data_IF_835009517451
#
_entry.id   IF_835009517451
#
_cell.length_a   1.000
_cell.length_b   1.000
_cell.length_c   1.000
_cell.angle_alpha   90.00
_cell.angle_beta   90.00
_cell.angle_gamma   90.00
#
_symmetry.space_group_name_H-M   'P 1'
#
loop_
_entity.id
_entity.type
_entity.pdbx_description
1 polymer ?
#
# COMPACT_ATOMS: atom_id res chain seq x y z
N UNK A 1 18.08 13.34 4.00
CA UNK A 1 17.65 14.02 2.81
C UNK A 1 16.73 13.32 1.70
N UNK A 2 15.62 14.20 2.04
CA UNK A 2 14.70 12.40 0.83
C UNK A 2 14.87 13.60 -0.53
N UNK A 3 15.30 12.57 -1.36
CA UNK A 3 15.14 13.12 -2.72
C UNK A 3 13.94 12.59 -3.64
N UNK A 4 13.19 13.36 -3.83
CA UNK A 4 11.96 13.36 -4.79
C UNK A 4 12.55 12.08 -6.14
N UNK A 5 11.56 10.92 -6.38
CA UNK A 5 12.17 9.81 -7.34
C UNK A 5 10.95 9.16 -7.60
N UNK A 6 10.77 8.67 -8.90
CA UNK A 6 9.91 8.17 -9.22
C UNK A 6 9.36 7.12 -8.45
N UNK A 7 10.38 6.14 -8.38
CA UNK A 7 10.28 4.76 -7.11
C UNK A 7 9.37 5.52 -5.86
N UNK A 8 10.09 6.93 -5.32
CA UNK A 8 9.34 7.14 -4.17
C UNK A 8 7.54 7.76 -4.49
N UNK A 9 7.45 8.01 -5.62
CA UNK A 9 6.40 8.59 -5.81
C UNK A 9 5.04 7.18 -6.22
N UNK A 10 5.68 6.50 -6.71
CA UNK A 10 4.92 4.99 -6.74
C UNK A 10 4.60 4.57 -5.75
N UNK A 11 5.25 4.30 -4.37
CA UNK A 11 4.91 4.05 -3.25
C UNK A 11 4.34 4.55 -2.51
N UNK A 12 4.28 6.12 -2.41
CA UNK A 12 3.30 7.35 -1.85
C UNK A 12 1.96 7.14 -2.49
N UNK A 13 1.82 7.08 -3.95
CA UNK A 13 0.41 7.12 -5.05
C UNK A 13 0.05 5.13 -4.42
N UNK A 14 0.83 4.38 -4.29
CA UNK A 14 0.18 3.04 -3.80
C UNK A 14 -0.44 3.04 -2.86
N UNK A 15 0.53 3.65 -1.65
CA UNK A 15 0.26 3.73 -0.06
C UNK A 15 -1.34 5.09 -0.03
N UNK A 16 -0.99 6.00 -0.77
CA UNK A 16 -2.51 6.79 -0.48
C UNK A 16 -3.79 6.41 -0.96
N UNK A 17 -3.65 5.41 -2.22
CA UNK A 17 -4.75 4.37 -2.45
C UNK A 17 -4.97 3.28 -2.04
N UNK A 18 -4.20 2.42 -0.80
CA UNK A 18 -4.47 1.32 0.29
C UNK A 18 -4.82 2.38 1.07
N UNK A 19 -4.84 3.31 1.87
CA UNK A 19 -5.14 4.58 3.11
C UNK A 19 -6.38 5.12 2.52
N UNK A 20 -6.83 5.05 1.71
CA UNK A 20 -8.36 5.03 0.92
C UNK A 20 -9.11 4.40 0.90
N UNK A 21 -8.66 3.24 0.39
CA UNK A 21 -9.76 1.94 0.48
C UNK A 21 -10.23 1.47 1.75
N UNK A 22 -9.03 1.10 2.68
CA UNK A 22 -9.40 1.14 4.07
C UNK A 22 -10.25 2.06 4.78
N UNK A 23 -10.21 3.58 4.30
CA UNK A 23 -11.36 4.56 4.80
C UNK A 23 -12.76 4.26 4.47
N UNK A 24 -12.87 3.61 2.91
CA UNK A 24 -13.80 3.42 2.33
C UNK A 24 -14.48 2.38 2.95
N UNK A 25 -13.68 1.43 3.80
CA UNK A 25 -14.35 -0.05 4.41
C UNK A 25 -14.78 0.69 5.34
N UNK A 26 -13.88 1.19 6.80
CA UNK A 26 -14.64 1.85 7.97
C UNK A 26 -15.84 2.79 7.32
N UNK A 27 -16.21 3.30 6.50
CA UNK A 27 -16.91 4.06 5.90
C UNK A 27 -18.39 3.03 5.48
N UNK A 28 -18.68 1.51 6.07
CA UNK A 28 -19.60 0.75 5.46
C UNK A 28 -19.11 0.15 4.14
N UNK A 29 -18.36 0.05 3.54
CA UNK A 29 -18.51 -0.79 2.25
C UNK A 29 -17.58 -1.79 2.66
N UNK A 30 -17.38 -2.59 3.69
CA UNK A 30 -16.77 -2.92 3.46
C UNK A 30 -16.67 -4.28 5.03
N UNK A 31 -15.50 -4.79 5.62
CA UNK A 31 -15.32 -5.40 6.89
C UNK A 31 -14.41 -4.31 7.53
N UNK A 32 -15.02 -3.36 8.61
CA UNK A 32 -14.66 -2.19 9.32
C UNK A 32 -13.26 -3.11 9.92
N UNK A 33 -13.13 -4.19 10.53
CA UNK A 33 -11.86 -4.39 11.71
C UNK A 33 -10.81 -4.35 10.10
N UNK A 34 -10.94 -5.11 9.75
CA UNK A 34 -10.17 -5.12 8.31
C UNK A 34 -9.85 -3.96 7.69
N UNK A 35 -10.64 -2.94 7.63
CA UNK A 35 -10.27 -1.63 7.10
C UNK A 35 -9.47 -0.72 8.39
N UNK A 36 -9.76 -1.04 9.28
CA UNK A 36 -8.77 -0.43 10.29
C UNK A 36 -6.97 -1.22 10.51
N UNK A 37 -7.54 -2.10 10.28
CA UNK A 37 -5.67 -2.84 10.24
C UNK A 37 -5.47 -2.35 9.00
N UNK A 38 -5.94 -1.94 7.75
CA UNK A 38 -5.40 -1.54 6.32
C UNK A 38 -4.83 -0.46 6.17
N UNK A 39 -5.53 0.74 7.12
CA UNK A 39 -5.53 1.96 7.47
C UNK A 39 -4.22 2.36 8.12
N UNK A 40 -4.09 1.57 9.57
CA UNK A 40 -3.06 1.97 10.10
C UNK A 40 -1.67 1.27 9.28
N UNK A 41 -1.90 0.26 9.18
CA UNK A 41 -0.98 -0.89 7.76
C UNK A 41 0.01 0.31 6.91
N UNK A 42 -1.12 0.36 5.72
CA UNK A 42 -0.61 1.68 4.79
C UNK A 42 -0.25 2.68 5.45
N UNK A 43 -0.91 3.15 6.87
CA UNK A 43 -0.27 5.00 7.00
C UNK A 43 1.52 4.15 8.03
N UNK A 44 1.59 3.62 8.14
CA UNK A 44 2.78 2.94 8.80
C UNK A 44 3.85 3.08 7.39
N UNK A 45 3.35 2.34 6.48
CA UNK A 45 4.14 2.19 5.46
C UNK A 45 4.30 3.70 4.45
N UNK A 46 3.40 4.38 4.48
CA UNK A 46 3.86 6.00 4.39
C UNK A 46 5.06 5.82 5.15
N UNK A 47 4.66 6.02 6.34
CA UNK A 47 5.45 7.14 7.34
C UNK A 47 6.90 6.58 7.23
N UNK A 48 6.68 5.24 6.74
CA UNK A 48 8.28 4.26 6.83
C UNK A 48 9.07 4.93 5.73
N UNK A 49 8.33 5.70 4.43
CA UNK A 49 9.21 6.04 3.48
C UNK A 49 10.06 7.39 4.05
N UNK A 50 9.83 8.16 5.01
CA UNK A 50 10.38 9.39 5.18
C UNK A 50 10.62 9.06 6.81
N UNK A 51 10.40 8.37 7.68
CA UNK A 51 10.98 7.58 9.05
C UNK A 51 11.85 6.36 9.20
N UNK A 52 12.88 6.42 9.30
CA UNK A 52 13.29 4.78 9.80
C UNK A 52 13.18 4.36 10.74
N UNK A 53 12.98 5.43 12.26
CA UNK A 53 12.14 4.83 13.22
C UNK A 53 11.41 3.76 13.39
N UNK A 54 10.73 3.80 12.22
CA UNK A 54 9.11 3.01 12.20
C UNK A 54 9.95 1.97 11.59
N UNK A 55 9.25 0.55 12.90
CA UNK A 55 9.86 -0.69 13.01
C UNK A 55 9.33 -1.67 11.58
N UNK A 56 10.21 -2.84 11.47
CA UNK A 56 10.22 -3.56 10.29
C UNK A 56 10.31 -2.79 8.69
N UNK A 57 10.54 -1.68 8.49
CA UNK A 57 11.15 -1.34 7.44
C UNK A 57 9.52 -0.87 6.52
N UNK A 58 10.08 -0.55 5.25
CA UNK A 58 8.90 0.54 4.22
C UNK A 58 8.68 -1.08 3.62
N UNK A 59 9.54 -2.16 2.66
CA UNK A 59 9.42 -3.55 2.44
C UNK A 59 8.50 -4.34 3.10
N UNK A 60 8.87 -4.65 4.46
CA UNK A 60 7.86 -5.94 5.42
C UNK A 60 6.52 -5.07 5.31
N UNK A 61 5.94 -3.47 5.35
CA UNK A 61 5.38 -2.86 5.33
C UNK A 61 4.30 -2.62 4.19
N UNK A 62 4.98 -2.48 2.91
CA UNK A 62 4.51 -2.52 1.84
C UNK A 62 3.29 -4.16 1.71
N UNK A 63 4.46 -5.21 1.81
CA UNK A 63 3.92 -6.85 1.70
C UNK A 63 2.93 -6.75 3.10
N UNK A 64 2.86 -6.18 4.14
CA UNK A 64 1.79 -6.91 4.87
C UNK A 64 0.26 -5.90 4.51
N UNK A 65 0.60 -4.70 3.59
CA UNK A 65 -0.32 -3.73 3.24
C UNK A 65 -1.09 -4.63 2.49
N UNK A 66 -0.20 -4.80 1.36
CA UNK A 66 -0.62 -6.52 0.42
C UNK A 66 -1.94 -7.24 0.87
N UNK A 67 -0.72 -7.91 1.58
CA UNK A 67 -1.86 -9.17 2.63
C UNK A 67 -3.28 -8.74 3.12
N UNK A 68 -3.09 -7.43 3.19
CA UNK A 68 -4.37 -6.74 4.28
C UNK A 68 -5.66 -6.59 2.78
N UNK A 69 -5.14 -5.93 2.20
CA UNK A 69 -5.68 -5.69 0.93
C UNK A 69 -6.53 -7.05 0.85
N UNK A 70 -5.77 -7.91 0.17
CA UNK A 70 -6.31 -9.50 -0.53
C UNK A 70 -6.86 -10.05 0.27
N UNK A 71 -7.21 -9.83 1.89
CA UNK A 71 -7.95 -10.47 2.83
C UNK A 71 -8.65 -9.39 2.47
N UNK A 72 -9.08 -8.29 2.47
CA UNK A 72 -10.21 -7.42 2.36
C UNK A 72 -10.75 -6.91 0.94
N UNK A 73 -10.54 -8.12 0.27
CA UNK A 73 -10.88 -8.68 -1.15
C UNK A 73 -11.63 -10.19 -1.18
N UNK A 74 -11.07 -10.92 -0.24
CA UNK A 74 -11.84 -11.87 0.12
C UNK A 74 -13.15 -12.10 0.95
N UNK A 75 -12.75 -10.83 1.71
CA UNK A 75 -14.07 -10.96 2.66
C UNK A 75 -14.99 -10.04 2.93
N UNK A 76 -14.90 -9.25 1.34
CA UNK A 76 -16.12 -8.62 1.06
C UNK A 76 -16.89 -9.07 -0.40
N UNK A 77 -17.90 -8.28 -0.17
CA UNK A 77 -18.67 -8.07 -1.83
C UNK A 77 -18.59 -7.90 -2.44
N UNK A 78 -19.80 -7.73 -3.81
CA UNK A 78 -18.78 -7.21 -5.11
C UNK A 78 -18.67 -5.40 -5.11
N UNK A 79 -18.59 -4.94 -4.00
CA UNK A 79 -18.36 -3.46 -4.37
C UNK A 79 -17.26 -3.15 -3.90
N UNK A 80 -16.59 -1.74 -4.42
CA UNK A 80 -15.27 -1.13 -4.51
C UNK A 80 -14.04 -2.07 -4.70
N UNK A 81 -14.21 -3.24 -5.31
CA UNK A 81 -13.17 -3.71 -5.89
C UNK A 81 -11.64 -3.08 -6.46
N UNK A 82 -12.33 -1.89 -7.90
CA UNK A 82 -11.52 -1.66 -8.70
C UNK A 82 -10.23 -0.68 -7.67
N UNK A 83 -10.67 0.39 -6.83
CA UNK A 83 -9.94 0.79 -6.03
C UNK A 83 -8.74 -0.04 -5.29
N UNK A 84 -9.39 -1.37 -4.36
CA UNK A 84 -8.58 -2.16 -3.88
C UNK A 84 -7.30 -3.10 -5.05
N UNK A 85 -7.89 -3.10 -6.54
CA UNK A 85 -6.95 -3.92 -7.22
C UNK A 85 -5.88 -2.54 -7.62
N UNK A 86 -6.27 -1.51 -7.70
CA UNK A 86 -5.37 -0.29 -8.09
C UNK A 86 -4.16 -0.14 -7.62
N UNK A 87 -4.54 -0.48 -5.53
CA UNK A 87 -3.47 -0.05 -4.51
C UNK A 87 -2.89 -1.58 -4.27
N UNK A 88 -3.28 -2.76 -4.99
CA UNK A 88 -2.77 -3.74 -4.99
C UNK A 88 -1.55 -4.26 -6.37
N UNK A 89 -1.70 -2.96 -7.14
CA UNK A 89 -1.49 -3.41 -8.58
C UNK A 89 0.04 -2.75 -8.39
N UNK A 90 -0.08 -1.40 -8.30
CA UNK A 90 0.65 0.10 -7.61
C UNK A 90 1.95 -0.73 -6.82
N UNK A 91 1.29 -1.24 -5.43
CA UNK A 91 2.01 -1.58 -4.62
C UNK A 91 3.10 -2.48 -4.83
N UNK A 92 2.36 -4.01 -5.42
CA UNK A 92 2.82 -4.87 -6.08
C UNK A 92 4.12 -4.51 -7.43
N UNK A 93 3.84 -3.80 -8.02
CA UNK A 93 5.03 -3.07 -9.03
C UNK A 93 6.02 -1.77 -8.09
N UNK A 94 5.51 -1.24 -7.01
CA UNK A 94 6.61 -0.99 -6.05
C UNK A 94 8.01 -1.93 -5.71
N UNK A 95 7.50 -2.92 -5.12
CA UNK A 95 7.91 -4.08 -4.20
C UNK A 95 8.77 -4.65 -5.62
N UNK A 96 8.48 -4.85 -6.61
CA UNK A 96 9.73 -5.40 -7.79
C UNK A 96 10.21 -4.79 -8.01
N UNK A 97 10.29 -3.40 -8.02
CA UNK A 97 10.67 -2.42 -8.72
C UNK A 97 12.21 -2.16 -7.28
N UNK A 98 11.71 -2.13 -6.20
CA UNK A 98 12.68 -1.62 -4.95
C UNK A 98 13.62 -3.11 -4.94
N UNK A 99 12.95 -3.90 -5.26
CA UNK A 99 14.26 -5.20 -5.27
C UNK A 99 14.89 -5.41 -6.21
N UNK A 100 14.69 -4.46 -7.52
CA UNK A 100 15.45 -5.05 -8.60
C UNK A 100 15.15 -6.18 -9.61
N UNK A 101 13.80 -6.60 -9.45
CA UNK A 101 13.44 -7.68 -10.19
C UNK A 101 13.40 -8.05 -11.69
N UNK A 102 12.55 -6.00 -11.86
CA UNK A 102 12.77 -5.42 -13.30
C UNK A 102 13.34 -3.81 -13.23
N UNK A 103 14.67 -4.01 -13.46
CA UNK A 103 15.17 -2.33 -13.78
C UNK A 103 14.73 -1.57 -14.83
N UNK A 104 13.90 -0.44 -14.81
CA UNK A 104 13.60 0.75 -15.65
C UNK A 104 15.01 1.91 -15.59
N UNK A 105 15.84 2.31 -16.35
CA UNK A 105 16.67 3.39 -15.94
C UNK A 105 15.81 4.92 -16.19
N UNK A 106 15.82 5.35 -15.04
CA UNK A 106 15.78 6.78 -14.66
C UNK A 106 14.60 6.16 -13.70
N UNK A 107 14.22 5.13 -13.47
CA UNK A 107 13.27 5.23 -12.07
C UNK A 107 13.67 3.88 -10.63
N UNK A 108 14.31 3.58 -10.93
CA UNK A 108 15.05 1.74 -9.82
C UNK A 108 16.52 1.77 -10.36
#
# INVERSE_FOLDING_TARGET
MITLSWLLLIALIGGAVALFDGILRVRGKGNTVVGIIEIVVAALFILSLFLPGIPFGSLVLAIATLIVIVVGLLLRGRQGIGIAIAALAVIALWIVLVNRWLVIPGIN
#
